data_IF_112523682449
#
_entry.id   IF_112523682449
#
_cell.length_a   1.000
_cell.length_b   1.000
_cell.length_c   1.000
_cell.angle_alpha   90.00
_cell.angle_beta   90.00
_cell.angle_gamma   90.00
#
_symmetry.space_group_name_H-M   'P 1'
#
loop_
_entity.id
_entity.type
_entity.pdbx_description
1 polymer ?
#
# COMPACT_ATOMS: atom_id res chain seq x y z
N UNK A 1 -5.63 -9.59 -2.36
CA UNK A 1 -6.07 -8.13 -1.70
C UNK A 1 -6.37 -8.05 -0.26
N UNK A 2 -6.97 -9.61 0.29
CA UNK A 2 -7.27 -8.94 1.51
C UNK A 2 -6.51 -8.59 2.39
N UNK A 3 -5.58 -9.10 2.47
CA UNK A 3 -4.00 -9.52 3.37
C UNK A 3 -3.99 -7.60 3.35
N UNK A 4 -3.51 -6.74 2.33
CA UNK A 4 -3.34 -5.95 1.51
C UNK A 4 -4.35 -4.77 2.53
N UNK A 5 -5.32 -5.28 2.05
CA UNK A 5 -6.81 -3.70 2.70
C UNK A 5 -6.61 -3.90 4.21
N UNK A 6 -6.41 -5.04 4.57
CA UNK A 6 -6.41 -5.49 6.55
C UNK A 6 -4.98 -4.31 6.88
N UNK A 7 -4.04 -4.40 6.14
CA UNK A 7 -2.50 -3.09 6.59
C UNK A 7 -3.15 -2.08 6.59
N UNK A 8 -3.93 -1.54 5.38
CA UNK A 8 -4.36 -0.23 5.06
C UNK A 8 -5.49 -0.19 5.98
N UNK A 9 -6.18 -0.82 6.54
CA UNK A 9 -7.41 -0.52 7.29
C UNK A 9 -7.20 -0.43 8.90
N UNK A 10 -6.03 -1.14 9.46
CA UNK A 10 -4.89 -0.75 10.49
C UNK A 10 -4.35 0.86 10.38
N UNK A 11 -4.13 0.65 9.23
CA UNK A 11 -3.82 2.47 9.57
C UNK A 11 -4.76 3.39 9.90
N UNK A 12 -6.01 3.26 8.97
CA UNK A 12 -6.88 4.52 8.47
C UNK A 12 -8.12 3.07 8.71
N UNK A 13 -9.12 3.30 9.46
CA UNK A 13 -9.90 2.77 10.14
C UNK A 13 -11.32 2.76 9.19
N UNK A 14 -11.76 3.91 9.39
CA UNK A 14 -12.29 4.64 9.08
C UNK A 14 -12.71 5.15 7.29
N UNK A 15 -11.70 4.25 7.08
CA UNK A 15 -11.39 4.95 5.05
C UNK A 15 -11.76 3.63 4.44
N UNK A 16 -12.50 3.12 3.63
CA UNK A 16 -12.96 2.25 2.63
C UNK A 16 -11.95 2.26 1.55
N UNK A 17 -10.79 1.51 1.63
CA UNK A 17 -9.51 1.91 0.58
C UNK A 17 -10.47 0.89 -0.53
N UNK A 18 -11.46 0.19 -0.88
CA UNK A 18 -11.82 -0.77 -1.83
C UNK A 18 -12.44 0.13 -2.73
N UNK A 19 -12.77 1.36 -2.36
CA UNK A 19 -13.97 2.54 -2.82
C UNK A 19 -13.03 3.66 -2.84
N UNK A 20 -12.04 4.07 -1.90
CA UNK A 20 -11.27 5.18 -1.66
C UNK A 20 -9.79 5.13 -3.12
N UNK A 21 -9.60 5.88 -4.02
CA UNK A 21 -8.59 6.47 -5.20
C UNK A 21 -8.39 7.62 -4.38
N UNK A 22 -6.73 8.19 -4.85
CA UNK A 22 -6.32 9.12 -4.84
C UNK A 22 -5.63 9.32 -3.28
N UNK A 23 -5.10 7.90 -2.89
CA UNK A 23 -4.73 8.29 -1.65
C UNK A 23 -3.40 9.01 -1.08
N UNK A 24 -2.62 9.47 -1.92
CA UNK A 24 -1.38 10.09 -2.04
C UNK A 24 -2.15 11.46 -2.35
N UNK A 25 -2.75 11.80 -3.29
CA UNK A 25 -3.25 13.09 -3.56
C UNK A 25 -3.64 13.60 -3.16
N UNK A 26 -4.49 13.47 -2.48
CA UNK A 26 -5.51 13.45 -1.68
C UNK A 26 -5.05 13.92 -0.01
N UNK A 27 -3.57 13.47 0.28
CA UNK A 27 -3.60 13.51 1.48
C UNK A 27 -3.87 12.61 2.84
N UNK A 28 -4.93 11.12 2.17
CA UNK A 28 -4.88 10.02 3.18
C UNK A 28 -3.49 9.53 3.73
N UNK A 29 -3.12 9.46 2.69
CA UNK A 29 -1.56 8.40 3.13
C UNK A 29 -0.31 9.50 2.84
N UNK A 30 0.24 9.61 4.10
CA UNK A 30 1.61 10.27 3.95
C UNK A 30 2.83 9.52 4.30
N UNK A 31 4.12 10.02 4.44
CA UNK A 31 5.31 9.32 4.61
C UNK A 31 5.32 8.21 5.34
N UNK A 32 5.11 8.41 6.54
CA UNK A 32 4.81 7.51 7.76
C UNK A 32 4.01 6.48 7.54
N UNK A 33 2.98 6.58 6.64
CA UNK A 33 1.83 5.86 6.54
C UNK A 33 2.66 4.57 4.75
N UNK A 34 3.20 5.23 3.77
CA UNK A 34 3.76 4.63 3.17
C UNK A 34 5.51 3.47 4.04
N UNK A 35 6.23 3.89 5.38
CA UNK A 35 6.97 3.49 5.52
C UNK A 35 6.34 2.09 6.13
N UNK A 36 5.16 2.23 7.16
CA UNK A 36 4.67 1.48 7.64
C UNK A 36 3.68 -0.10 7.08
N UNK A 37 3.62 0.77 5.40
CA UNK A 37 2.94 -0.05 4.65
C UNK A 37 3.93 -1.30 4.39
N UNK A 38 5.32 -0.36 3.40
CA UNK A 38 6.63 -1.06 3.61
C UNK A 38 6.88 -2.08 4.19
N UNK A 39 6.83 -2.12 5.08
CA UNK A 39 7.44 -2.99 6.47
C UNK A 39 6.43 -3.77 7.02
N UNK A 40 4.88 -3.25 6.61
CA UNK A 40 4.09 -4.35 6.92
C UNK A 40 3.68 -5.55 5.97
N UNK A 41 4.38 -5.06 4.59
CA UNK A 41 3.99 -6.02 3.64
C UNK A 41 5.58 -6.46 3.50
N UNK A 42 6.63 -6.13 4.21
CA UNK A 42 7.74 -7.24 4.36
C UNK A 42 7.43 -8.32 4.98
N UNK A 43 7.06 -8.38 6.66
CA UNK A 43 6.59 -8.70 7.38
C UNK A 43 5.43 -9.89 6.96
N UNK A 44 4.62 -9.60 6.39
CA UNK A 44 2.95 -10.07 6.23
C UNK A 44 2.99 -11.15 5.13
N UNK A 45 3.79 -10.20 4.23
CA UNK A 45 3.66 -10.82 2.65
C UNK A 45 4.41 -11.78 2.20
N UNK A 46 6.06 -11.44 3.19
CA UNK A 46 7.06 -11.72 2.82
C UNK A 46 7.63 -11.01 1.26
N UNK A 47 7.15 -9.48 1.09
CA UNK A 47 7.55 -8.82 0.12
C UNK A 47 8.18 -7.84 0.05
N UNK A 48 9.83 -7.76 -0.83
CA UNK A 48 10.34 -6.43 -0.18
C UNK A 48 10.07 -5.40 -1.53
N UNK A 49 9.22 -4.31 -0.67
CA UNK A 49 9.03 -2.97 -1.76
C UNK A 49 10.62 -2.03 -1.87
N UNK A 50 11.51 -2.40 -2.93
CA UNK A 50 12.71 -1.38 -3.37
C UNK A 50 12.52 -0.07 -3.25
N UNK A 51 13.32 1.03 -2.81
CA UNK A 51 13.37 2.28 -2.95
C UNK A 51 12.32 3.38 -4.50
N UNK A 52 13.29 2.56 -5.02
CA UNK A 52 12.81 2.95 -6.67
C UNK A 52 11.28 2.97 -7.04
N UNK A 53 10.48 1.99 -5.98
CA UNK A 53 9.43 1.71 -5.95
C UNK A 53 8.41 2.51 -5.81
N UNK A 54 9.01 3.20 -4.58
CA UNK A 54 8.19 3.97 -3.94
C UNK A 54 7.83 5.66 -4.76
N UNK A 55 6.59 5.20 -5.48
CA UNK A 55 6.40 6.39 -6.10
C UNK A 55 4.79 6.43 -5.71
N UNK A 56 4.32 8.05 -6.25
CA UNK A 56 3.22 7.99 -5.69
C UNK A 56 1.73 7.42 -6.45
N UNK A 57 2.06 7.14 -7.61
CA UNK A 57 1.08 6.27 -7.91
C UNK A 57 1.30 5.23 -8.33
N UNK A 58 1.79 4.71 -7.56
CA UNK A 58 2.28 3.48 -6.72
C UNK A 58 1.24 2.97 -5.57
N UNK A 59 1.17 3.79 -4.83
CA UNK A 59 0.19 3.54 -3.88
C UNK A 59 -0.89 4.64 -3.47
N UNK A 60 -1.10 5.08 -4.56
CA UNK A 60 -2.02 5.97 -4.55
C UNK A 60 -3.90 5.24 -4.76
N UNK A 61 -3.76 4.32 -4.58
CA UNK A 61 -5.11 3.31 -4.51
C UNK A 61 -4.54 2.35 -3.97
N UNK A 62 -5.36 1.43 -3.13
CA UNK A 62 -5.23 0.25 -3.08
C UNK A 62 -4.80 -0.76 -3.97
N UNK A 63 -5.80 -0.99 -5.14
CA UNK A 63 -5.61 -1.37 -6.55
C UNK A 63 -4.32 -1.15 -7.30
N UNK A 64 -3.90 -0.16 -7.02
CA UNK A 64 -2.74 0.44 -7.95
C UNK A 64 -0.98 -0.62 -6.58
N UNK A 65 -1.42 -0.34 -5.15
CA UNK A 65 -0.50 -1.44 -4.55
C UNK A 65 -0.65 -2.68 -4.75
N UNK A 66 -1.68 -2.96 -4.43
CA UNK A 66 -1.90 -4.56 -4.81
C UNK A 66 -1.40 -5.20 -6.23
N UNK A 67 -1.49 -4.28 -7.05
CA UNK A 67 -0.71 -4.59 -8.48
C UNK A 67 1.10 -4.66 -8.37
N UNK A 68 1.73 -4.26 -7.47
CA UNK A 68 3.11 -3.28 -7.26
C UNK A 68 3.79 -4.40 -6.54
N UNK A 69 2.74 -5.04 -5.97
CA UNK A 69 3.19 -6.33 -4.45
C UNK A 69 2.93 -7.64 -5.74
N UNK A 70 2.15 -7.99 -6.15
CA UNK A 70 1.92 -9.48 -7.12
C UNK A 70 3.24 -8.74 -8.34
N UNK A 71 3.47 -7.80 -8.25
CA UNK A 71 4.79 -7.78 -9.23
C UNK A 71 5.87 -8.05 -9.00
N UNK A 72 6.20 -7.48 -7.76
CA UNK A 72 7.25 -7.90 -6.60
C UNK A 72 7.58 -9.16 -6.50
N UNK A 73 6.31 -10.13 -6.42
CA UNK A 73 5.87 -11.14 -5.72
C UNK A 73 6.77 -12.12 -6.63
N UNK A 74 6.54 -11.77 -7.96
CA UNK A 74 6.37 -12.61 -9.28
C UNK A 74 8.05 -12.65 -9.68
N UNK A 75 8.58 -11.82 -8.92
CA UNK A 75 10.01 -10.91 -9.36
C UNK A 75 11.23 -12.45 -8.82
#
# INVERSE_FOLDING_TARGET
>A
MNQLIDILHSLHPDIDFTAETGLIENGILNSLDIVTIITEVSVRMDVQIPAEEILPENFDSAEALWALVERLDEA
#
